data_IF_743406245227
#
_entry.id   IF_743406245227
#
_cell.length_a   1.000
_cell.length_b   1.000
_cell.length_c   1.000
_cell.angle_alpha   90.00
_cell.angle_beta   90.00
_cell.angle_gamma   90.00
#
_symmetry.space_group_name_H-M   'P 1'
#
loop_
_entity.id
_entity.type
_entity.pdbx_description
1 polymer ?
#
# COMPACT_ATOMS: atom_id res chain seq x y z
N UNK A 1 -0.36 9.63 -17.05
CA UNK A 1 -0.91 9.17 -18.69
C UNK A 1 -1.86 8.99 -18.76
N UNK A 2 -2.58 7.95 -18.29
CA UNK A 2 -4.16 7.55 -18.89
C UNK A 2 -4.65 8.71 -17.92
N UNK A 3 -4.42 8.98 -16.40
CA UNK A 3 -5.27 10.16 -15.62
C UNK A 3 -5.45 11.34 -16.32
N UNK A 4 -4.24 11.80 -17.05
CA UNK A 4 -3.62 12.95 -17.64
C UNK A 4 -4.39 13.39 -19.32
N UNK A 5 -4.38 12.07 -19.88
CA UNK A 5 -5.43 11.95 -21.29
C UNK A 5 -6.49 12.34 -20.85
N UNK A 6 -7.47 11.65 -19.50
CA UNK A 6 -8.63 11.12 -19.82
C UNK A 6 -9.26 12.35 -18.96
N UNK A 7 -8.56 13.06 -18.23
CA UNK A 7 -8.71 14.33 -17.29
C UNK A 7 -10.46 14.05 -16.67
N UNK A 8 -10.62 13.15 -16.04
CA UNK A 8 -12.07 13.03 -15.94
C UNK A 8 -12.01 12.96 -14.06
N UNK A 9 -12.61 13.68 -13.42
CA UNK A 9 -13.47 13.34 -12.04
C UNK A 9 -13.31 11.84 -11.74
N UNK A 10 -14.17 11.37 -12.66
CA UNK A 10 -14.83 10.38 -11.95
C UNK A 10 -13.27 8.96 -12.19
N UNK A 11 -12.17 9.13 -12.57
CA UNK A 11 -11.28 8.04 -13.14
C UNK A 11 -10.32 8.02 -12.23
N UNK A 12 -10.26 7.50 -11.06
CA UNK A 12 -9.42 7.31 -9.55
C UNK A 12 -8.77 6.15 -9.12
N UNK A 13 -7.74 6.13 -8.63
CA UNK A 13 -6.63 5.07 -8.55
C UNK A 13 -7.34 3.97 -7.16
N UNK A 14 -7.29 2.58 -7.24
CA UNK A 14 -6.62 1.66 -6.14
C UNK A 14 -5.30 1.90 -6.21
N UNK A 15 -4.56 1.59 -5.10
CA UNK A 15 -3.30 1.87 -4.77
C UNK A 15 -2.85 0.82 -3.86
N UNK A 16 -1.82 -0.15 -4.91
CA UNK A 16 -1.70 -1.67 -3.94
C UNK A 16 -0.08 -1.24 -3.95
N UNK A 17 0.26 -0.76 -2.99
CA UNK A 17 1.84 -0.48 -2.83
C UNK A 17 2.47 -1.88 -3.37
N UNK A 18 2.65 -3.16 -2.84
CA UNK A 18 2.76 -4.26 -2.85
C UNK A 18 2.65 -4.44 -4.78
N UNK A 19 1.96 -4.03 -5.53
CA UNK A 19 1.69 -4.59 -6.97
C UNK A 19 2.42 -3.96 -7.71
N UNK A 20 3.17 -2.60 -6.91
CA UNK A 20 4.23 -1.85 -7.46
C UNK A 20 5.95 -2.20 -7.31
N UNK A 21 5.44 -3.52 -7.08
CA UNK A 21 7.44 -4.37 -6.36
C UNK A 21 7.07 -5.68 -7.12
N UNK A 22 8.77 -6.17 -7.10
CA UNK A 22 8.85 -7.31 -8.01
C UNK A 22 10.16 -7.60 -7.49
N UNK A 23 10.62 -8.89 -7.90
CA UNK A 23 12.39 -9.79 -7.52
C UNK A 23 13.23 -8.90 -7.87
N UNK A 24 13.00 -7.97 -8.61
CA UNK A 24 14.11 -7.07 -9.14
C UNK A 24 14.42 -5.41 -8.17
N UNK A 25 13.07 -5.30 -7.74
CA UNK A 25 12.84 -3.69 -7.41
C UNK A 25 12.51 -3.54 -5.69
N UNK A 26 12.02 -5.00 -5.17
CA UNK A 26 11.87 -5.30 -3.93
C UNK A 26 12.90 -4.54 -2.89
N UNK A 27 13.83 -4.59 -3.14
CA UNK A 27 15.19 -3.80 -2.21
C UNK A 27 15.16 -2.60 -2.13
N UNK A 28 14.40 -2.08 -3.55
CA UNK A 28 14.10 -0.66 -3.23
C UNK A 28 12.83 0.01 -2.77
N UNK A 29 11.96 -0.92 -2.37
CA UNK A 29 10.73 -1.04 -2.05
C UNK A 29 10.43 0.27 -1.42
N UNK A 30 10.88 1.02 -0.50
CA UNK A 30 10.94 2.62 0.27
C UNK A 30 10.72 3.51 -1.16
N UNK A 31 11.91 3.52 -1.96
CA UNK A 31 12.03 4.65 -3.19
C UNK A 31 10.70 4.86 -3.93
N UNK A 32 10.44 3.13 -4.85
CA UNK A 32 9.42 3.05 -5.19
C UNK A 32 7.81 3.44 -4.63
N UNK A 33 7.80 3.21 -3.13
CA UNK A 33 6.36 3.45 -2.30
C UNK A 33 6.46 5.18 -2.84
N UNK A 34 7.26 6.21 -2.26
CA UNK A 34 7.46 7.24 -2.00
C UNK A 34 7.23 7.98 -3.42
N UNK A 35 7.95 7.08 -4.13
CA UNK A 35 7.76 8.02 -5.95
C UNK A 35 6.06 7.54 -6.01
N UNK A 36 5.57 6.63 -6.01
CA UNK A 36 4.26 6.14 -6.30
C UNK A 36 3.19 7.43 -5.53
N UNK A 37 3.80 7.53 -4.40
CA UNK A 37 2.62 8.42 -3.71
C UNK A 37 2.91 9.60 -3.99
N UNK A 38 4.25 10.19 -4.52
CA UNK A 38 4.21 11.19 -4.66
C UNK A 38 3.56 11.79 -6.69
N UNK A 39 3.75 11.11 -7.39
CA UNK A 39 3.31 10.72 -8.42
C UNK A 39 1.79 10.67 -8.58
N UNK A 40 1.21 9.51 -7.77
CA UNK A 40 -0.09 9.46 -8.18
C UNK A 40 -0.86 9.64 -7.09
N UNK A 41 -0.79 9.87 -5.74
CA UNK A 41 -1.17 10.04 -4.12
C UNK A 41 -2.68 10.78 -4.64
N UNK A 42 -2.59 11.77 -5.41
CA UNK A 42 -3.97 12.75 -5.45
C UNK A 42 -5.02 12.04 -5.89
N UNK A 43 -4.71 11.14 -6.85
CA UNK A 43 -5.53 10.30 -7.65
C UNK A 43 -6.52 9.02 -7.12
N UNK A 44 -4.85 8.70 -5.71
CA UNK A 44 -5.49 7.32 -4.67
C UNK A 44 -6.92 7.88 -4.29
N UNK A 45 -8.44 7.17 -4.29
CA UNK A 45 -9.22 6.42 -3.64
C UNK A 45 -9.50 6.00 -2.79
N UNK A 46 -8.99 4.72 -3.01
CA UNK A 46 -8.95 3.25 -1.85
C UNK A 46 -7.16 2.96 -2.00
N UNK A 47 -6.65 1.89 -0.99
CA UNK A 47 -6.07 1.53 -0.63
C UNK A 47 -6.14 0.15 -0.89
N UNK A 48 -5.43 -0.52 -1.44
CA UNK A 48 -5.20 -2.38 -0.79
C UNK A 48 -4.25 -2.51 -0.55
N UNK A 49 -4.05 -2.81 1.55
CA UNK A 49 -3.01 -3.06 2.36
C UNK A 49 -2.73 -4.62 2.04
N UNK A 50 -1.53 -5.33 1.42
CA UNK A 50 -1.46 -6.48 1.86
C UNK A 50 0.23 -6.40 1.96
N UNK A 51 1.19 -7.51 2.31
CA UNK A 51 2.36 -7.38 2.39
C UNK A 51 2.82 -8.30 1.52
N UNK A 52 4.59 -8.56 1.56
CA UNK A 52 4.92 -9.15 0.67
C UNK A 52 6.42 -10.38 1.28
N UNK A 53 6.54 -11.36 1.33
CA UNK A 53 7.64 -12.04 1.30
C UNK A 53 8.28 -12.35 -0.13
N UNK A 54 9.80 -12.73 0.19
CA UNK A 54 10.43 -13.51 -0.65
C UNK A 54 10.70 -14.76 -0.89
N UNK A 55 10.24 -15.90 -1.80
CA UNK A 55 10.10 -17.11 -1.45
C UNK A 55 10.72 -17.52 -3.20
N UNK A 56 11.95 -17.88 -2.86
CA UNK A 56 13.01 -18.02 -4.27
C UNK A 56 12.91 -17.25 -5.10
N UNK A 57 12.57 -17.06 -6.33
CA UNK A 57 12.79 -16.19 -7.33
C UNK A 57 11.43 -14.84 -7.63
N UNK A 58 10.51 -15.47 -6.28
CA UNK A 58 9.24 -14.54 -6.76
C UNK A 58 8.78 -14.14 -5.19
N UNK A 59 8.14 -13.01 -5.53
CA UNK A 59 7.46 -12.18 -4.07
C UNK A 59 6.31 -12.91 -4.10
N UNK A 60 5.81 -13.27 -2.76
CA UNK A 60 4.17 -13.62 -2.28
C UNK A 60 4.04 -12.78 -1.74
N UNK A 61 2.77 -12.33 -1.69
CA UNK A 61 1.57 -11.81 -1.19
C UNK A 61 1.16 -11.85 -0.14
N UNK A 62 1.25 -11.82 1.45
CA UNK A 62 0.83 -11.90 2.48
C UNK A 62 0.21 -10.67 3.25
N UNK A 63 -0.36 -11.43 4.20
CA UNK A 63 -1.35 -10.52 5.17
C UNK A 63 -0.23 -9.56 6.08
N UNK A 64 -0.88 -7.99 5.95
CA UNK A 64 -0.46 -7.04 6.47
C UNK A 64 0.60 -7.18 7.95
N UNK A 65 1.98 -6.60 7.57
CA UNK A 65 2.73 -6.80 8.99
C UNK A 65 3.36 -8.32 9.31
N UNK A 66 3.14 -9.20 8.47
CA UNK A 66 3.72 -10.70 8.28
C UNK A 66 5.13 -10.87 7.25
N UNK A 67 4.95 -9.69 6.04
CA UNK A 67 5.87 -9.63 5.40
C UNK A 67 7.17 -8.61 5.55
N UNK A 68 7.52 -8.30 4.35
CA UNK A 68 9.00 -6.79 4.22
C UNK A 68 8.37 -5.46 4.44
N UNK A 69 7.23 -5.36 4.14
CA UNK A 69 6.79 -4.45 4.05
C UNK A 69 7.20 -3.25 5.07
N UNK A 70 7.58 -1.76 5.02
CA UNK A 70 7.27 -0.79 5.83
C UNK A 70 6.36 -0.06 5.71
N UNK A 71 5.30 0.33 6.53
CA UNK A 71 4.01 1.11 6.75
C UNK A 71 4.60 2.16 6.89
N UNK A 72 5.41 2.82 8.08
CA UNK A 72 5.67 4.08 8.39
C UNK A 72 4.99 5.24 7.44
N UNK A 73 6.00 5.18 6.45
CA UNK A 73 5.81 6.69 5.07
C UNK A 73 4.54 6.49 4.68
N UNK A 74 4.10 5.52 4.08
CA UNK A 74 2.41 5.06 3.45
C UNK A 74 1.46 5.32 4.67
N UNK A 75 1.62 5.21 6.26
CA UNK A 75 1.07 5.33 7.40
C UNK A 75 0.67 7.20 7.47
N UNK A 76 1.86 7.52 7.10
CA UNK A 76 2.51 9.47 7.84
C UNK A 76 1.83 10.21 6.25
N UNK A 77 1.98 9.64 5.26
CA UNK A 77 1.01 10.17 4.30
C UNK A 77 -0.27 9.84 3.87
N UNK A 78 -1.04 9.07 4.70
CA UNK A 78 -2.28 8.86 4.02
C UNK A 78 -2.68 9.39 5.52
N UNK A 79 -2.38 9.66 6.60
CA UNK A 79 -3.05 10.11 7.74
C UNK A 79 -2.73 11.73 7.30
N UNK A 80 -2.06 12.24 6.78
CA UNK A 80 -1.26 13.95 6.49
C UNK A 80 -1.88 14.45 5.22
N UNK A 81 -2.40 13.72 4.00
CA UNK A 81 -3.06 14.25 2.87
C UNK A 81 -3.72 13.35 2.45
N UNK A 82 -4.20 12.35 3.10
CA UNK A 82 -5.28 11.46 3.17
C UNK A 82 -6.39 10.93 4.00
N UNK A 83 -6.85 11.98 4.60
CA UNK A 83 -7.18 11.79 6.09
C UNK A 83 -9.21 10.79 5.46
N UNK A 84 -9.38 10.08 6.65
CA UNK A 84 -10.48 9.04 6.24
C UNK A 84 -10.47 8.50 4.76
N UNK A 85 -9.50 8.52 4.04
CA UNK A 85 -9.52 7.32 3.17
C UNK A 85 -9.55 6.06 3.55
N UNK A 86 -10.50 4.89 2.39
CA UNK A 86 -10.66 3.91 2.77
C UNK A 86 -9.85 2.82 2.43
N UNK A 87 -9.36 2.04 3.18
CA UNK A 87 -8.30 1.04 3.03
C UNK A 87 -8.96 -0.18 3.46
N UNK A 88 -8.61 -1.50 2.55
CA UNK A 88 -8.99 -2.88 2.44
C UNK A 88 -8.26 -3.41 2.84
N UNK A 89 -8.15 -4.68 3.49
CA UNK A 89 -6.77 -5.88 4.24
C UNK A 89 -7.38 -6.63 2.95
N UNK A 90 -6.11 -7.15 1.91
CA UNK A 90 -6.44 -8.43 1.18
C UNK A 90 -4.49 -9.40 1.90
N UNK A 91 -4.95 -10.43 1.50
CA UNK A 91 -4.41 -11.75 1.02
C UNK A 91 -4.77 -12.60 3.12
N UNK A 92 -5.88 -11.86 3.48
CA UNK A 92 -5.72 -12.14 4.87
C UNK A 92 -7.06 -13.50 5.00
N UNK A 93 -6.95 -13.98 5.92
CA UNK A 93 -8.33 -14.49 6.20
C UNK A 93 -8.65 -14.36 7.69
N UNK A 94 -10.00 -15.25 8.03
CA UNK A 94 -10.34 -14.63 9.19
C UNK A 94 -9.74 -14.43 10.32
N UNK A 95 -8.65 -16.01 10.45
CA UNK A 95 -7.68 -15.82 11.45
C UNK A 95 -6.60 -15.12 11.78
N UNK A 96 -6.49 -14.33 10.48
CA UNK A 96 -5.31 -13.13 10.82
C UNK A 96 -5.72 -11.52 10.14
N UNK A 97 -6.86 -11.70 10.18
CA UNK A 97 -7.39 -10.10 9.59
C UNK A 97 -7.50 -9.01 10.62
N UNK A 98 -7.68 -9.31 12.09
CA UNK A 98 -7.63 -8.61 13.33
C UNK A 98 -6.39 -8.16 13.48
N UNK A 99 -5.32 -9.21 13.20
CA UNK A 99 -4.07 -8.96 13.68
C UNK A 99 -3.25 -7.74 12.57
N UNK A 100 -3.73 -8.39 11.36
CA UNK A 100 -3.33 -7.38 10.50
C UNK A 100 -3.46 -5.77 10.50
N UNK A 101 -4.95 -6.04 10.62
CA UNK A 101 -5.76 -4.27 11.25
C UNK A 101 -5.06 -3.63 12.40
N UNK A 102 -4.91 -4.74 13.32
CA UNK A 102 -4.45 -3.83 14.52
C UNK A 102 -2.93 -3.72 14.23
N UNK A 103 -2.11 -3.79 13.73
CA UNK A 103 -0.43 -3.64 13.43
C UNK A 103 -0.54 -2.45 12.22
N UNK A 104 -1.30 -2.34 11.37
CA UNK A 104 -1.74 -0.97 10.64
C UNK A 104 -2.56 -0.31 11.54
N UNK A 105 -3.29 -0.20 12.63
CA UNK A 105 -3.90 1.14 13.14
C UNK A 105 -2.85 1.28 14.34
N UNK A 106 -1.99 0.60 14.77
CA UNK A 106 -1.13 0.94 15.78
C UNK A 106 -0.01 2.07 14.78
N UNK A 107 0.68 1.49 13.71
CA UNK A 107 1.55 2.68 12.99
C UNK A 107 0.85 3.54 12.37
N UNK A 108 -0.40 3.93 12.36
CA UNK A 108 -1.14 5.42 11.92
C UNK A 108 -1.08 5.72 13.18
N UNK A 109 -1.72 5.53 14.28
CA UNK A 109 -1.84 5.87 15.37
C UNK A 109 -0.59 6.68 15.50
N UNK A 110 0.84 6.02 15.70
CA UNK A 110 1.85 6.43 15.64
C UNK A 110 2.51 7.29 14.46
N UNK A 111 2.31 7.46 13.29
CA UNK A 111 2.53 8.39 12.30
C UNK A 111 2.03 9.96 12.63
#
# INVERSE_FOLDING_TARGET
RVLDEMASPNLRIILDPVNLLSIENYTQREQVIEEALELLGDAVEVVHLKDFRVEGDKLVSVAAGTGMMDYRAIMEYLKKEKPCIQATLENTVPENAVTARTYLEKIYEDA
#
